data_IF_672685319395
#
_entry.id   IF_672685319395
#
_cell.length_a   1.000
_cell.length_b   1.000
_cell.length_c   1.000
_cell.angle_alpha   90.00
_cell.angle_beta   90.00
_cell.angle_gamma   90.00
#
_symmetry.space_group_name_H-M   'P 1'
#
loop_
_entity.id
_entity.type
_entity.pdbx_description
1 polymer ?
#
# COMPACT_ATOMS: atom_id res chain seq x y z
N UNK A 1 -0.28 1.93 -40.43
CA UNK A 1 -0.48 0.48 -40.00
C UNK A 1 1.06 0.39 -39.02
N UNK A 2 2.15 0.87 -39.37
CA UNK A 2 3.32 0.44 -38.48
C UNK A 2 3.46 1.32 -37.57
N UNK A 3 3.01 2.33 -37.32
CA UNK A 3 2.82 3.59 -36.35
C UNK A 3 1.40 3.33 -35.23
N UNK A 4 0.24 2.44 -35.21
CA UNK A 4 -0.34 1.86 -34.99
C UNK A 4 0.36 0.59 -34.08
N UNK A 5 1.12 -0.08 -34.39
CA UNK A 5 1.72 -1.68 -34.07
C UNK A 5 2.98 -0.72 -32.92
N UNK A 6 3.56 0.28 -33.13
CA UNK A 6 4.35 1.11 -32.78
C UNK A 6 3.71 1.61 -31.18
N UNK A 7 3.00 2.19 -31.90
CA UNK A 7 2.22 2.92 -30.21
C UNK A 7 1.59 2.01 -29.43
N UNK A 8 0.48 0.78 -29.76
CA UNK A 8 0.54 -0.79 -28.90
C UNK A 8 1.50 -0.77 -28.34
N UNK A 9 2.74 -1.37 -28.72
CA UNK A 9 3.98 -2.29 -28.18
C UNK A 9 4.62 -0.53 -27.23
N UNK A 10 4.52 0.18 -27.48
CA UNK A 10 4.42 1.48 -26.29
C UNK A 10 4.12 1.76 -25.28
N UNK A 11 2.58 1.64 -25.31
CA UNK A 11 1.88 1.36 -24.19
C UNK A 11 1.72 0.50 -23.94
N UNK A 12 2.19 -0.75 -24.45
CA UNK A 12 1.67 -2.10 -23.66
C UNK A 12 3.46 -1.82 -22.53
N UNK A 13 4.27 -1.61 -23.16
CA UNK A 13 5.72 -1.62 -22.30
C UNK A 13 5.47 -0.36 -20.92
N UNK A 14 4.98 0.87 -21.55
CA UNK A 14 4.83 2.15 -20.68
C UNK A 14 3.82 1.23 -19.32
N UNK A 15 2.66 0.39 -19.59
CA UNK A 15 1.81 -0.14 -18.91
C UNK A 15 2.36 -1.11 -17.90
N UNK A 16 3.48 -1.93 -18.25
CA UNK A 16 4.07 -3.10 -17.74
C UNK A 16 5.30 -2.19 -16.76
N UNK A 17 5.80 -1.24 -17.56
CA UNK A 17 6.50 -0.01 -16.31
C UNK A 17 6.34 0.33 -15.46
N UNK A 18 4.61 0.97 -15.30
CA UNK A 18 3.67 1.93 -14.44
C UNK A 18 3.93 1.62 -13.04
N UNK A 19 4.03 -0.03 -12.71
CA UNK A 19 3.94 -0.49 -11.61
C UNK A 19 5.53 0.11 -10.91
N UNK A 20 6.44 -0.67 -12.00
CA UNK A 20 8.13 -0.64 -11.76
C UNK A 20 8.68 0.92 -11.78
N UNK A 21 8.02 1.75 -12.53
CA UNK A 21 8.49 3.53 -12.50
C UNK A 21 7.88 4.07 -11.05
N UNK A 22 6.57 3.46 -10.75
CA UNK A 22 6.20 3.88 -9.60
C UNK A 22 6.90 3.49 -8.43
N UNK A 23 7.58 1.86 -8.32
CA UNK A 23 8.10 2.00 -7.30
C UNK A 23 9.80 2.25 -7.25
N UNK A 24 9.93 2.99 -8.58
CA UNK A 24 11.68 3.20 -8.35
C UNK A 24 11.48 5.02 -8.19
N UNK A 25 10.78 5.52 -8.51
CA UNK A 25 9.93 6.96 -8.29
C UNK A 25 9.74 7.34 -6.35
N UNK A 26 9.16 6.03 -6.00
CA UNK A 26 9.31 6.24 -4.40
C UNK A 26 10.58 5.84 -3.92
N UNK A 27 11.20 5.09 -4.21
CA UNK A 27 12.89 4.34 -3.85
C UNK A 27 13.48 5.41 -3.72
N UNK A 28 13.18 6.50 -5.38
CA UNK A 28 14.22 7.34 -5.59
C UNK A 28 13.72 8.98 -4.50
N UNK A 29 13.23 9.26 -3.77
CA UNK A 29 12.36 9.49 -2.94
C UNK A 29 13.04 8.97 -1.29
N UNK A 30 13.00 8.02 -0.96
CA UNK A 30 13.56 7.39 0.13
C UNK A 30 15.46 7.63 -0.02
N UNK A 31 15.53 7.32 -1.21
CA UNK A 31 17.20 7.32 -0.83
C UNK A 31 17.51 8.86 -0.61
N UNK A 32 17.15 9.71 -1.44
CA UNK A 32 17.26 11.31 -1.38
C UNK A 32 17.18 11.88 0.05
N UNK A 33 16.14 11.17 0.75
CA UNK A 33 15.48 11.97 2.14
C UNK A 33 16.80 10.91 2.65
N UNK A 34 17.54 10.06 2.71
CA UNK A 34 18.38 9.38 3.24
C UNK A 34 19.84 9.85 3.29
N UNK A 35 19.83 10.77 2.32
CA UNK A 35 20.80 11.16 2.16
C UNK A 35 21.63 12.76 2.37
N UNK A 36 19.87 13.49 2.91
CA UNK A 36 19.67 14.77 3.29
C UNK A 36 19.92 14.49 4.68
N UNK A 37 19.39 13.61 5.58
CA UNK A 37 19.25 12.99 6.73
C UNK A 37 20.76 12.27 7.68
N UNK A 38 21.76 11.83 6.40
CA UNK A 38 22.81 11.54 6.48
C UNK A 38 22.41 9.90 7.52
N UNK A 39 22.10 9.41 6.92
CA UNK A 39 21.42 7.85 8.08
C UNK A 39 22.46 7.14 7.59
N UNK A 40 22.93 6.49 8.77
CA UNK A 40 24.26 5.46 8.38
C UNK A 40 23.35 4.29 7.82
N UNK A 41 24.53 3.56 7.02
CA UNK A 41 24.18 2.23 6.19
C UNK A 41 23.41 0.99 6.87
N UNK A 42 23.57 0.62 7.93
CA UNK A 42 23.19 -0.40 8.32
C UNK A 42 21.34 0.07 8.66
N UNK A 43 20.89 1.26 9.14
CA UNK A 43 19.07 2.01 8.85
C UNK A 43 18.93 2.14 7.52
N UNK A 44 19.99 2.46 6.71
CA UNK A 44 19.38 2.46 5.17
C UNK A 44 19.10 1.02 4.33
N UNK A 45 19.88 -0.15 4.89
CA UNK A 45 19.76 -1.19 4.59
C UNK A 45 18.44 -1.33 5.12
N UNK A 46 18.10 -1.39 6.28
CA UNK A 46 16.74 -2.15 6.84
C UNK A 46 15.38 -0.85 6.65
N UNK A 47 15.74 0.22 6.08
CA UNK A 47 14.52 1.08 5.24
C UNK A 47 14.27 0.33 3.85
N UNK A 48 15.34 0.38 2.83
CA UNK A 48 15.16 -0.13 1.83
C UNK A 48 14.73 -2.06 2.14
N UNK A 49 14.91 -2.52 2.99
CA UNK A 49 14.29 -3.64 2.89
C UNK A 49 12.74 -3.58 3.27
N UNK A 50 12.45 -2.72 4.46
CA UNK A 50 10.82 -2.80 4.63
C UNK A 50 10.21 -2.24 3.34
N UNK A 51 11.10 -1.37 2.76
CA UNK A 51 10.32 -0.78 1.54
C UNK A 51 9.94 -1.65 0.29
N UNK A 52 10.89 -2.68 0.40
CA UNK A 52 10.30 -3.53 -0.25
C UNK A 52 9.36 -4.61 -0.11
N UNK A 53 9.71 -5.28 1.14
CA UNK A 53 8.72 -5.91 2.01
C UNK A 53 7.14 -5.08 1.61
N UNK A 54 6.94 -3.78 2.20
CA UNK A 54 5.93 -3.30 2.08
C UNK A 54 5.52 -3.13 1.04
N UNK A 55 6.04 -2.77 -0.39
CA UNK A 55 5.96 -2.30 -1.28
C UNK A 55 5.28 -3.83 -2.28
N UNK A 56 6.13 -5.13 -1.73
CA UNK A 56 5.33 -6.06 -1.97
C UNK A 56 4.11 -7.18 -1.61
N UNK A 57 3.56 -6.01 -0.67
CA UNK A 57 2.33 -6.70 0.20
C UNK A 57 1.16 -5.76 -0.23
N UNK A 58 1.74 -4.36 -0.19
CA UNK A 58 0.56 -3.00 -0.58
C UNK A 58 0.24 -2.96 -1.98
N UNK A 59 1.64 -3.42 -2.79
CA UNK A 59 1.75 -2.75 -4.49
C UNK A 59 1.77 -1.39 -4.54
N UNK A 60 2.35 -0.73 -3.09
CA UNK A 60 2.11 0.72 -3.13
C UNK A 60 0.76 1.49 -3.09
N UNK A 61 -0.06 0.70 -2.63
CA UNK A 61 -1.59 1.26 -2.90
C UNK A 61 -2.03 1.36 -1.15
N UNK A 62 -1.98 3.01 -1.06
CA UNK A 62 -2.13 3.37 0.02
C UNK A 62 -3.76 3.18 0.37
N UNK A 63 -3.48 1.87 1.18
CA UNK A 63 -4.95 1.67 1.45
C UNK A 63 -6.07 3.11 2.39
N UNK A 64 -5.29 3.82 2.97
CA UNK A 64 -5.83 4.81 3.56
C UNK A 64 -6.83 5.87 2.73
N UNK A 65 -5.49 5.77 1.50
CA UNK A 65 -6.12 7.00 0.08
C UNK A 65 -7.33 6.30 -0.52
N UNK A 66 -7.29 4.79 -0.36
CA UNK A 66 -8.33 4.30 -1.04
C UNK A 66 -9.44 4.31 -0.36
N UNK A 67 -9.68 4.00 1.00
CA UNK A 67 -10.51 3.94 2.03
C UNK A 67 -11.17 5.57 1.85
N UNK A 68 -10.56 6.55 2.06
CA UNK A 68 -10.42 7.59 1.40
C UNK A 68 -11.45 8.35 0.56
N UNK A 69 -11.61 7.55 -0.50
CA UNK A 69 -12.02 7.51 -1.80
C UNK A 69 -13.85 7.04 -1.80
N UNK A 70 -13.94 5.73 -0.85
CA UNK A 70 -15.15 5.86 -0.88
C UNK A 70 -16.39 6.37 0.64
N UNK A 71 -17.78 6.07 0.51
CA UNK A 71 -18.46 6.63 1.46
C UNK A 71 -18.11 5.92 3.42
N UNK A 72 -17.82 6.53 3.99
CA UNK A 72 -18.25 6.42 5.45
C UNK A 72 -18.38 4.71 5.73
N UNK A 73 -19.39 4.28 5.42
CA UNK A 73 -19.97 3.21 5.27
C UNK A 73 -19.54 2.21 4.95
N UNK A 74 -19.02 1.98 3.78
CA UNK A 74 -17.98 1.00 2.63
C UNK A 74 -16.70 0.89 3.43
N UNK A 75 -16.17 2.33 4.22
CA UNK A 75 -14.79 1.97 4.65
C UNK A 75 -15.00 1.26 5.81
N UNK A 76 -15.75 1.34 6.29
CA UNK A 76 -16.52 0.54 7.90
C UNK A 76 -16.47 -1.07 7.33
N UNK A 77 -17.22 -1.05 6.64
CA UNK A 77 -17.63 -2.61 6.08
C UNK A 77 -15.95 -3.24 5.19
N UNK A 78 -15.56 -2.73 4.85
CA UNK A 78 -14.07 -2.84 4.36
C UNK A 78 -12.94 -2.77 5.14
N UNK A 79 -12.75 -2.55 5.95
CA UNK A 79 -11.92 -1.93 7.37
C UNK A 79 -12.58 -3.55 8.21
N UNK A 80 -13.70 -3.85 8.34
CA UNK A 80 -14.31 -5.03 9.17
C UNK A 80 -13.69 -6.22 8.54
N UNK A 81 -13.86 -6.29 7.44
CA UNK A 81 -13.53 -7.26 6.08
C UNK A 81 -11.81 -7.50 6.61
N UNK A 82 -11.05 -6.69 6.00
CA UNK A 82 -9.17 -6.76 7.09
C UNK A 82 -9.33 -6.90 8.15
N UNK A 83 -9.95 -6.61 8.53
CA UNK A 83 -9.41 -6.55 10.37
C UNK A 83 -10.24 -7.93 10.70
N UNK A 84 -11.01 -9.10 10.18
CA UNK A 84 -11.71 -10.04 10.40
C UNK A 84 -10.68 -10.85 10.79
N UNK A 85 -9.62 -11.32 10.29
CA UNK A 85 -8.67 -12.33 10.61
C UNK A 85 -8.21 -11.70 12.23
N UNK A 86 -7.97 -10.90 12.22
CA UNK A 86 -6.67 -10.36 13.77
C UNK A 86 -8.74 -10.09 14.65
N UNK A 87 -9.59 -9.67 14.73
CA UNK A 87 -10.92 -9.89 15.60
C UNK A 87 -11.11 -11.20 15.61
N UNK A 88 -11.28 -12.14 14.57
CA UNK A 88 -11.80 -14.09 15.33
C UNK A 88 -10.34 -14.44 15.58
N UNK A 89 -8.99 -14.08 15.78
CA UNK A 89 -8.12 -14.61 16.20
C UNK A 89 -7.54 -14.23 17.47
N UNK A 90 -8.48 -12.90 17.91
CA UNK A 90 -7.90 -12.41 19.94
C UNK A 90 -9.40 -12.82 20.35
N UNK A 91 -9.48 -13.57 21.37
CA UNK A 91 -10.41 -13.97 22.17
C UNK A 91 -10.70 -12.96 23.28
N UNK A 92 -10.42 -11.24 23.41
CA UNK A 92 -10.89 -10.52 23.66
C UNK A 92 -12.53 -9.69 22.57
N UNK A 93 -12.42 -9.84 21.56
CA UNK A 93 -12.98 -9.96 20.79
C UNK A 93 -14.55 -10.52 20.50
N UNK A 94 -14.20 -11.87 20.90
CA UNK A 94 -15.16 -12.80 20.89
C UNK A 94 -17.09 -12.15 21.40
N UNK A 95 -16.79 -11.58 22.38
CA UNK A 95 -18.45 -11.08 22.49
C UNK A 95 -18.40 -9.28 22.39
N UNK A 96 -18.24 -8.67 21.94
CA UNK A 96 -17.68 -7.44 21.48
C UNK A 96 -18.67 -7.32 19.92
N UNK A 97 -19.52 -6.26 20.69
CA UNK A 97 -21.04 -6.16 19.84
C UNK A 97 -20.02 -5.35 18.48
N UNK A 98 -20.86 -5.60 17.11
CA UNK A 98 -20.53 -5.33 15.93
C UNK A 98 -20.46 -3.92 15.89
N UNK A 99 -21.19 -2.75 16.59
CA UNK A 99 -21.01 -1.20 16.90
C UNK A 99 -19.72 -1.08 17.38
N UNK A 100 -19.15 -2.01 18.56
CA UNK A 100 -17.77 -1.68 18.24
C UNK A 100 -16.70 -2.15 17.74
N UNK A 101 -16.63 -3.14 16.84
CA UNK A 101 -15.99 -3.99 16.45
C UNK A 101 -15.86 -3.13 15.23
N UNK A 102 -17.17 -2.63 14.31
CA UNK A 102 -16.83 -1.34 13.82
C UNK A 102 -16.05 0.64 13.80
N UNK A 103 -16.51 0.42 15.61
CA UNK A 103 -15.68 1.84 15.62
C UNK A 103 -14.31 1.15 15.89
N UNK A 104 -13.48 0.33 16.35
CA UNK A 104 -12.32 0.11 16.35
C UNK A 104 -11.56 -0.54 15.13
N UNK A 105 -12.53 -0.84 14.25
CA UNK A 105 -11.80 -1.10 13.08
C UNK A 105 -11.58 0.53 11.93
N UNK A 106 -12.18 1.16 12.50
CA UNK A 106 -12.18 2.74 11.73
C UNK A 106 -11.08 3.81 12.41
N UNK A 107 -10.78 3.13 13.30
CA UNK A 107 -9.18 3.83 14.28
C UNK A 107 -8.12 4.09 13.74
#
# INVERSE_FOLDING_TARGET
MYASIFGNVSAIIQRLYSGTARYHTQLLRVREFIRFHQIPNPLRKRLEEYFQHAWTYSNGIDMNMVLKGFPEFLQADICLHLNRNLLQNCAAFKDASQGCLRAFSMR
#
